data_IF_937823941103
#
_entry.id   IF_937823941103
#
_cell.length_a   1.000
_cell.length_b   1.000
_cell.length_c   1.000
_cell.angle_alpha   90.00
_cell.angle_beta   90.00
_cell.angle_gamma   90.00
#
_symmetry.space_group_name_H-M   'P 1'
#
loop_
_entity.id
_entity.type
_entity.pdbx_description
1 polymer ?
#
# COMPACT_ATOMS: atom_id res chain seq x y z
N UNK A 1 19.24 3.58 12.29
CA UNK A 1 18.28 3.52 11.13
C UNK A 1 16.86 3.95 11.25
N UNK A 2 16.11 3.19 12.65
CA UNK A 2 14.49 3.99 12.82
C UNK A 2 14.51 5.61 12.86
N UNK A 3 15.69 6.09 13.40
CA UNK A 3 15.74 7.32 13.88
C UNK A 3 15.91 8.45 12.33
N UNK A 4 16.35 7.58 11.36
CA UNK A 4 16.25 8.06 9.98
C UNK A 4 14.97 7.82 9.34
N UNK A 5 14.22 7.30 9.39
CA UNK A 5 12.80 6.33 9.21
C UNK A 5 12.18 7.96 10.21
N UNK A 6 12.12 7.49 11.31
CA UNK A 6 11.13 9.10 11.72
C UNK A 6 11.72 10.39 11.80
N UNK A 7 13.19 10.99 11.05
CA UNK A 7 13.28 12.00 10.99
C UNK A 7 12.88 12.13 9.51
N UNK A 8 12.59 11.62 8.35
CA UNK A 8 11.76 11.55 7.14
C UNK A 8 10.22 11.69 7.01
N UNK A 9 9.67 11.01 8.51
CA UNK A 9 8.23 10.86 8.15
C UNK A 9 8.27 12.21 8.85
N UNK A 10 9.41 12.74 9.96
CA UNK A 10 8.65 14.00 10.71
C UNK A 10 8.78 15.25 9.43
N UNK A 11 9.56 15.09 9.07
CA UNK A 11 9.93 16.37 8.38
C UNK A 11 8.80 17.09 7.04
N UNK A 12 8.08 16.27 6.93
CA UNK A 12 6.12 16.80 6.71
C UNK A 12 5.70 17.29 7.36
N UNK A 13 5.48 17.77 9.02
CA UNK A 13 4.16 18.39 9.57
C UNK A 13 5.53 20.09 9.79
N UNK A 14 4.78 20.65 9.48
CA UNK A 14 5.81 22.13 9.65
C UNK A 14 6.21 23.27 8.18
N UNK A 15 6.41 23.47 7.01
CA UNK A 15 6.81 24.52 6.21
C UNK A 15 5.55 24.95 6.11
N UNK A 16 5.83 26.45 6.69
CA UNK A 16 4.56 27.57 6.27
C UNK A 16 5.30 28.02 4.87
N UNK A 17 4.68 28.54 3.55
CA UNK A 17 4.86 28.54 2.45
C UNK A 17 5.37 30.06 2.21
N UNK A 18 6.50 30.80 1.77
CA UNK A 18 7.09 31.98 1.83
C UNK A 18 5.44 32.63 1.20
N UNK A 19 5.34 33.71 1.40
CA UNK A 19 4.34 34.54 0.56
C UNK A 19 4.90 35.78 -0.44
N UNK A 20 5.04 35.09 -1.46
CA UNK A 20 5.32 35.65 -2.88
C UNK A 20 4.34 35.86 -3.63
N UNK A 21 4.45 37.01 -4.69
CA UNK A 21 2.97 37.66 -5.23
C UNK A 21 2.32 36.45 -6.63
N UNK A 22 1.09 36.43 -7.08
CA UNK A 22 0.27 35.92 -7.75
C UNK A 22 1.49 36.22 -9.84
N UNK A 23 1.70 35.16 -10.27
CA UNK A 23 2.04 35.06 -11.50
C UNK A 23 0.49 34.30 -12.05
N UNK A 24 0.52 35.01 -13.53
CA UNK A 24 -0.50 34.32 -14.59
C UNK A 24 -0.22 33.39 -15.54
N UNK A 25 -0.81 31.86 -14.89
CA UNK A 25 -1.11 31.41 -15.60
C UNK A 25 -2.11 30.50 -15.94
N UNK A 26 -2.55 30.82 -16.54
CA UNK A 26 -4.38 30.41 -16.80
C UNK A 26 -4.35 28.78 -16.43
N UNK A 27 -4.88 28.49 -15.32
CA UNK A 27 -5.58 26.98 -15.09
C UNK A 27 -6.45 25.90 -16.23
N UNK A 28 -5.40 25.48 -16.70
CA UNK A 28 -6.14 24.37 -17.05
C UNK A 28 -7.15 23.54 -16.41
N UNK A 29 -8.24 23.39 -16.78
CA UNK A 29 -9.35 22.52 -15.66
C UNK A 29 -8.45 21.01 -15.91
N UNK A 30 -8.32 20.77 -15.32
CA UNK A 30 -8.21 18.92 -14.65
C UNK A 30 -8.02 19.09 -13.02
N UNK A 31 -9.00 19.61 -12.58
CA UNK A 31 -9.68 19.85 -10.89
C UNK A 31 -8.12 20.02 -10.40
N UNK A 32 -8.47 21.07 -9.48
CA UNK A 32 -7.63 21.39 -7.91
C UNK A 32 -7.76 20.19 -7.39
N UNK A 33 -6.22 19.79 -6.92
CA UNK A 33 -6.27 19.09 -6.47
C UNK A 33 -6.45 19.47 -4.57
N UNK A 34 -7.14 18.98 -4.18
CA UNK A 34 -8.28 19.91 -2.89
C UNK A 34 -6.61 19.54 -1.99
N UNK A 35 -6.59 20.68 -1.98
CA UNK A 35 -5.61 21.58 -0.79
C UNK A 35 -5.40 19.96 0.97
N UNK A 36 -4.69 19.60 1.05
CA UNK A 36 -4.57 19.04 1.92
C UNK A 36 -5.57 19.86 3.50
N UNK A 37 -6.43 19.17 3.82
CA UNK A 37 -6.97 19.40 5.06
C UNK A 37 -6.30 19.34 6.58
N UNK A 38 -5.53 19.89 6.93
CA UNK A 38 -5.24 19.54 7.63
C UNK A 38 -6.12 19.12 9.13
N UNK A 39 -7.14 19.54 8.75
CA UNK A 39 -8.03 19.35 9.79
C UNK A 39 -8.55 17.99 9.55
N UNK A 40 -8.95 17.14 8.64
CA UNK A 40 -8.52 16.02 8.67
C UNK A 40 -8.42 14.85 8.83
N UNK A 41 -6.59 15.32 9.17
CA UNK A 41 -5.82 14.76 9.63
C UNK A 41 -5.75 14.03 10.71
N UNK A 42 -6.44 15.32 11.70
CA UNK A 42 -6.46 14.94 13.30
C UNK A 42 -7.91 14.88 13.51
N UNK A 43 -8.94 14.05 13.19
CA UNK A 43 -9.81 13.08 13.51
C UNK A 43 -9.88 11.92 12.41
N UNK A 44 -9.05 11.15 11.47
CA UNK A 44 -9.49 10.10 10.93
C UNK A 44 -9.25 8.95 11.40
N UNK A 45 -10.41 8.10 11.78
CA UNK A 45 -10.68 7.32 12.64
C UNK A 45 -9.74 6.05 12.50
N UNK A 46 -9.56 6.00 11.58
CA UNK A 46 -8.44 4.87 10.82
C UNK A 46 -7.06 5.32 11.31
N UNK A 47 -6.76 6.63 11.46
CA UNK A 47 -5.14 6.90 12.20
C UNK A 47 -4.44 5.85 13.54
N UNK A 48 -5.58 5.75 13.97
CA UNK A 48 -5.81 5.40 15.50
C UNK A 48 -5.38 3.50 15.29
N UNK A 49 -5.93 2.95 14.46
CA UNK A 49 -5.46 1.50 13.52
C UNK A 49 -5.10 1.41 13.87
N UNK A 50 -3.51 0.21 14.47
CA UNK A 50 -2.59 -0.04 14.57
C UNK A 50 -2.09 -0.73 12.77
N UNK A 51 -3.34 -1.72 12.74
CA UNK A 51 -3.42 -2.16 11.36
C UNK A 51 -3.29 -1.29 9.90
N UNK A 52 -4.28 -0.66 9.98
CA UNK A 52 -4.51 0.86 8.86
C UNK A 52 -2.65 1.41 8.62
N UNK A 53 -2.34 1.54 10.05
CA UNK A 53 -0.79 2.28 10.10
C UNK A 53 0.22 1.68 9.33
N UNK A 54 0.32 0.78 9.72
CA UNK A 54 1.05 -0.62 9.04
C UNK A 54 1.07 -0.63 7.38
N UNK A 55 -0.27 -0.96 7.37
CA UNK A 55 -0.57 -0.97 5.81
C UNK A 55 -0.03 0.50 5.11
N UNK A 56 -0.53 1.28 5.74
CA UNK A 56 -0.07 2.99 4.85
C UNK A 56 1.23 2.76 5.13
N UNK A 57 2.35 2.32 6.12
CA UNK A 57 3.66 2.65 6.19
C UNK A 57 4.52 1.86 5.35
N UNK A 58 3.85 0.42 4.94
CA UNK A 58 4.43 -0.14 3.65
C UNK A 58 3.97 0.07 2.55
N UNK A 59 3.24 1.05 2.40
CA UNK A 59 2.67 1.48 0.93
C UNK A 59 3.97 3.03 0.44
N UNK A 60 4.08 3.63 1.74
CA UNK A 60 5.00 4.74 1.65
C UNK A 60 6.38 3.93 1.16
N UNK A 61 6.76 3.03 1.57
CA UNK A 61 8.00 2.35 1.81
C UNK A 61 8.30 1.82 0.38
N UNK A 62 6.92 1.12 -0.32
CA UNK A 62 7.43 0.54 -1.25
C UNK A 62 7.32 1.47 -2.75
N UNK A 63 6.99 2.89 -2.32
CA UNK A 63 6.44 3.85 -3.23
C UNK A 63 7.68 4.70 -3.49
N UNK A 64 8.71 4.66 -2.04
CA UNK A 64 10.02 5.40 -1.82
C UNK A 64 10.93 4.31 -2.49
N UNK A 65 10.80 3.28 -2.23
CA UNK A 65 11.90 1.92 -3.23
C UNK A 65 11.98 2.35 -4.75
N UNK A 66 10.63 2.66 -5.00
CA UNK A 66 10.37 2.38 -6.20
C UNK A 66 10.12 4.18 -7.10
N UNK A 67 10.44 5.01 -6.16
CA UNK A 67 10.37 5.93 -6.37
C UNK A 67 11.51 6.76 -7.84
N UNK A 68 10.70 7.49 -8.92
CA UNK A 68 11.68 7.72 -9.95
C UNK A 68 11.95 6.68 -10.96
N UNK A 69 11.41 5.12 -10.69
CA UNK A 69 11.08 3.94 -11.33
C UNK A 69 9.76 3.93 -12.41
N UNK A 70 9.94 3.84 -13.48
CA UNK A 70 8.36 3.65 -14.06
C UNK A 70 8.27 2.00 -14.08
N UNK A 71 7.33 1.43 -13.29
CA UNK A 71 6.84 0.60 -12.99
C UNK A 71 5.94 -0.05 -13.64
N UNK A 72 6.36 -1.37 -14.61
CA UNK A 72 5.63 -1.86 -15.36
C UNK A 72 4.82 -3.18 -14.91
N UNK A 73 5.68 -4.10 -14.21
CA UNK A 73 5.25 -5.21 -13.24
C UNK A 73 4.23 -5.25 -12.11
N UNK A 74 2.99 -5.18 -12.34
CA UNK A 74 2.34 -5.03 -10.80
C UNK A 74 2.42 -6.24 -10.08
N UNK A 75 2.24 -7.24 -10.50
CA UNK A 75 3.10 -8.62 -9.19
C UNK A 75 4.30 -7.99 -9.14
N UNK A 76 5.09 -7.52 -9.66
CA UNK A 76 6.65 -7.19 -8.55
C UNK A 76 6.20 -6.64 -7.34
N UNK A 77 5.45 -5.24 -7.70
CA UNK A 77 5.10 -4.26 -6.69
C UNK A 77 4.03 -4.87 -5.48
N UNK A 78 3.06 -6.33 -6.48
CA UNK A 78 2.59 -6.55 -4.88
C UNK A 78 3.66 -7.74 -4.10
N UNK A 79 4.30 -8.52 -4.91
CA UNK A 79 5.47 -9.16 -4.27
C UNK A 79 6.19 -8.05 -3.30
N UNK A 80 7.00 -7.24 -3.12
CA UNK A 80 7.48 -6.08 -2.89
C UNK A 80 6.84 -5.94 -1.70
N UNK A 81 5.31 -5.33 -1.72
CA UNK A 81 4.24 -4.70 -0.93
C UNK A 81 4.24 -5.87 0.22
N UNK A 82 4.00 -7.59 -0.15
CA UNK A 82 3.72 -8.39 0.90
C UNK A 82 5.33 -8.72 1.51
N UNK A 83 6.49 -8.77 0.81
CA UNK A 83 7.35 -8.91 1.21
C UNK A 83 7.81 -7.52 2.93
N UNK A 84 7.35 -6.14 2.68
CA UNK A 84 7.80 -5.20 3.43
C UNK A 84 6.38 -5.46 4.14
N UNK A 85 5.39 -5.89 4.54
CA UNK A 85 4.15 -6.04 4.96
C UNK A 85 4.63 -7.20 6.08
N UNK A 86 5.21 -8.12 5.24
CA UNK A 86 5.28 -9.25 6.73
C UNK A 86 6.68 -8.97 7.47
N UNK A 87 7.53 -7.81 7.00
CA UNK A 87 8.72 -7.71 7.93
C UNK A 87 8.49 -6.50 8.62
N UNK A 88 7.20 -5.62 8.34
CA UNK A 88 7.16 -4.62 9.76
C UNK A 88 6.37 -5.74 10.33
N UNK A 89 5.71 -6.50 10.33
CA UNK A 89 5.22 -7.71 11.24
C UNK A 89 5.78 -8.47 12.12
N UNK A 90 7.11 -9.22 11.35
CA UNK A 90 7.92 -9.75 12.40
C UNK A 90 8.35 -8.67 13.57
N UNK A 91 8.41 -7.04 13.38
CA UNK A 91 9.45 -6.55 13.33
C UNK A 91 8.36 -5.78 14.51
N UNK A 92 7.58 -5.40 14.68
CA UNK A 92 6.57 -5.35 15.45
C UNK A 92 5.63 -6.49 16.29
N UNK A 93 6.30 -7.76 16.12
CA UNK A 93 6.03 -8.67 17.46
C UNK A 93 7.08 -8.71 18.49
N UNK A 94 8.68 -8.44 17.82
CA UNK A 94 9.67 -8.70 18.40
C UNK A 94 9.76 -6.84 19.64
N UNK A 95 8.86 -5.78 19.12
CA UNK A 95 9.16 -4.94 19.76
C UNK A 95 8.29 -4.65 21.25
N UNK A 96 8.68 -4.52 22.67
CA UNK A 96 8.07 -5.13 23.49
C UNK A 96 7.60 -3.63 23.77
N UNK A 97 7.95 -2.74 22.99
CA UNK A 97 7.02 -1.25 23.46
C UNK A 97 5.33 -1.45 22.72
N UNK A 98 5.28 -2.62 22.35
CA UNK A 98 3.47 -2.52 21.39
C UNK A 98 2.79 -3.23 22.20
N UNK A 99 1.53 -2.99 22.28
CA UNK A 99 0.31 -3.46 23.00
C UNK A 99 0.03 -4.22 23.26
N UNK A 100 0.20 -5.47 23.84
CA UNK A 100 -0.53 -6.92 23.43
C UNK A 100 -1.91 -7.11 22.73
N UNK A 101 -2.53 -6.28 22.78
CA UNK A 101 -3.48 -6.35 21.67
C UNK A 101 -3.40 -5.82 20.39
N UNK A 102 -2.65 -4.79 20.27
CA UNK A 102 -2.38 -4.41 18.43
C UNK A 102 -1.47 -5.92 18.37
N UNK A 103 -0.42 -6.57 18.97
CA UNK A 103 -0.03 -7.72 18.64
C UNK A 103 -0.69 -8.66 18.21
N UNK A 104 -1.90 -9.24 18.64
CA UNK A 104 -3.06 -9.58 18.64
C UNK A 104 -3.88 -9.17 17.21
N UNK A 105 -3.84 -8.12 17.07
CA UNK A 105 -4.98 -7.55 15.67
C UNK A 105 -4.19 -7.86 14.67
N UNK A 106 -1.76 -7.38 14.97
CA UNK A 106 -1.36 -7.60 13.41
C UNK A 106 -0.89 -9.44 13.48
N UNK A 107 -1.50 -9.96 14.52
CA UNK A 107 -1.33 -11.35 13.90
C UNK A 107 -2.42 -11.87 13.49
N UNK A 108 -4.01 -11.53 13.30
CA UNK A 108 -5.40 -12.17 12.74
C UNK A 108 -5.09 -11.22 11.11
N UNK A 109 -4.53 -10.28 11.41
CA UNK A 109 -4.39 -9.66 10.46
C UNK A 109 -3.30 -10.16 9.20
N UNK A 110 -2.05 -11.18 9.65
CA UNK A 110 -1.00 -11.68 9.16
C UNK A 110 -1.94 -12.74 8.31
N UNK A 111 -2.19 -13.71 9.51
CA UNK A 111 -2.92 -14.85 8.71
C UNK A 111 -4.09 -15.04 7.93
N UNK A 112 -5.01 -13.71 7.74
CA UNK A 112 -5.98 -13.33 6.85
C UNK A 112 -5.08 -13.04 5.76
N UNK A 113 -3.67 -12.18 5.63
CA UNK A 113 -2.85 -11.54 4.13
C UNK A 113 -2.35 -13.14 3.90
N UNK A 114 -2.38 -14.12 4.55
CA UNK A 114 -1.23 -15.42 4.36
C UNK A 114 -2.60 -16.37 3.44
N UNK A 115 -3.59 -16.52 4.13
CA UNK A 115 -4.54 -17.35 3.60
C UNK A 115 -5.16 -16.51 2.07
N UNK A 116 -5.25 -15.28 1.67
CA UNK A 116 -5.56 -14.66 0.57
C UNK A 116 -4.36 -14.70 -0.56
N UNK A 117 -3.15 -15.11 0.15
CA UNK A 117 -1.90 -15.01 -0.68
C UNK A 117 -1.63 -16.37 -0.93
N UNK A 118 -1.54 -17.28 -0.18
CA UNK A 118 -1.48 -18.92 -0.76
C UNK A 118 -2.87 -19.53 -1.09
N UNK A 119 -3.80 -19.00 -1.69
CA UNK A 119 -5.44 -20.26 -1.66
C UNK A 119 -6.11 -19.85 -2.71
N UNK A 120 -5.76 -18.68 -2.74
CA UNK A 120 -7.15 -17.85 -3.50
C UNK A 120 -6.76 -17.04 -5.02
N UNK A 121 -5.73 -17.58 -5.79
CA UNK A 121 -5.59 -17.12 -7.07
C UNK A 121 -6.94 -17.27 -7.63
N UNK A 122 -7.86 -16.19 -8.08
CA UNK A 122 -9.28 -16.65 -8.33
C UNK A 122 -9.12 -17.07 -10.23
N UNK A 123 -7.99 -17.11 -10.44
CA UNK A 123 -7.45 -17.20 -11.95
C UNK A 123 -6.73 -19.08 -11.85
N UNK A 124 -6.15 -19.95 -10.68
CA UNK A 124 -5.86 -20.79 -11.13
C UNK A 124 -6.52 -21.78 -10.48
N UNK A 125 -6.83 -22.71 -11.28
CA UNK A 125 -7.79 -23.92 -10.99
C UNK A 125 -7.12 -24.63 -9.83
N UNK A 126 -8.26 -25.19 -9.39
CA UNK A 126 -8.16 -25.63 -8.12
C UNK A 126 -6.97 -26.77 -8.41
N UNK A 127 -5.48 -27.32 -7.78
CA UNK A 127 -5.00 -28.38 -8.20
C UNK A 127 -5.87 -30.07 -8.15
N UNK A 128 -6.17 -30.15 -9.49
CA UNK A 128 -7.01 -31.60 -9.35
C UNK A 128 -8.50 -31.11 -10.39
N UNK A 129 -8.55 -30.33 -11.32
CA UNK A 129 -9.81 -29.59 -11.81
C UNK A 129 -8.71 -29.74 -13.40
N UNK A 130 -9.02 -30.87 -13.91
CA UNK A 130 -9.04 -30.70 -16.04
C UNK A 130 -10.21 -30.02 -15.94
N UNK A 131 -9.53 -28.88 -16.52
CA UNK A 131 -10.24 -27.49 -17.62
C UNK A 131 -10.60 -27.90 -18.58
N UNK A 132 -11.42 -28.60 -19.48
CA UNK A 132 -11.49 -29.29 -20.82
C UNK A 132 -11.53 -28.06 -21.52
N UNK A 133 -10.43 -28.65 -22.91
CA UNK A 133 -10.16 -27.85 -23.93
C UNK A 133 -11.60 -26.85 -24.17
N UNK A 134 -11.21 -25.67 -24.58
CA UNK A 134 -11.90 -24.49 -25.48
C UNK A 134 -11.79 -25.56 -27.00
N UNK A 135 -12.56 -26.02 -27.30
CA UNK A 135 -13.14 -25.99 -29.10
C UNK A 135 -13.25 -24.80 -29.59
N UNK A 136 -12.18 -24.94 -30.28
CA UNK A 136 -11.75 -23.86 -31.79
C UNK A 136 -13.22 -23.74 -32.77
N UNK A 137 -13.62 -23.28 -33.00
CA UNK A 137 -14.13 -23.12 -33.85
C UNK A 137 -13.95 -23.46 -35.36
N UNK A 138 -14.63 -24.40 -36.09
CA UNK A 138 -13.99 -25.04 -37.50
C UNK A 138 -14.26 -23.66 -38.62
N UNK A 139 -13.20 -23.28 -39.22
CA UNK A 139 -13.14 -22.31 -40.25
C UNK A 139 -13.69 -22.55 -41.16
N UNK A 140 -15.12 -21.99 -41.62
CA UNK A 140 -16.03 -21.58 -42.38
C UNK A 140 -15.22 -22.18 -44.27
N UNK A 141 -15.21 -23.38 -44.43
CA UNK A 141 -14.66 -23.82 -45.89
C UNK A 141 -15.37 -22.68 -47.13
N UNK A 142 -14.95 -21.51 -48.04
CA UNK A 142 -15.67 -20.92 -48.81
C UNK A 142 -15.47 -22.10 -50.09
#
# INVERSE_FOLDING_TARGET
MLAWLKSKLAGHYGDTPPAGPATAFPQTELMARPAPRADEDRHHPLRRSVVYRLKRDALLIVAEMNRGTKMEDCDLLARQLAFVQKELIQAAYHDEHIPKEDRIALAKYHALNIRHGLGERRTQPLRGVEVPPVRKPAKAAA
#
